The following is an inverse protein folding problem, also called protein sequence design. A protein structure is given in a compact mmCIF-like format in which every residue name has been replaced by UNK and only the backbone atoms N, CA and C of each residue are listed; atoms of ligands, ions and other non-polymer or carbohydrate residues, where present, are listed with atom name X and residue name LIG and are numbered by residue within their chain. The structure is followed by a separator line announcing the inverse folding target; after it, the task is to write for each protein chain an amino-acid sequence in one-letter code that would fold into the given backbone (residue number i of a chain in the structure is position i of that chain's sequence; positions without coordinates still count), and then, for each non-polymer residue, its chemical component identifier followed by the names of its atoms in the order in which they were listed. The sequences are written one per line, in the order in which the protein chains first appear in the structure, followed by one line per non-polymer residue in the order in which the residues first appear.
data_IF_165803103861
#
_entry.id   IF_165803103861
#
_cell.length_a   1.000
_cell.length_b   1.000
_cell.length_c   1.000
_cell.angle_alpha   90.00
_cell.angle_beta   90.00
_cell.angle_gamma   90.00
#
_symmetry.space_group_name_H-M   'P 1'
#
loop_
_entity.id
_entity.type
_entity.pdbx_description
1 polymer ?
#
# COMPACT_ATOMS: atom_id res chain seq x y z
N UNK A 1 18.64 -8.89 -45.23
CA UNK A 1 17.43 -9.45 -44.71
C UNK A 1 17.06 -10.47 -43.50
N UNK A 2 16.62 -10.15 -43.19
CA UNK A 2 16.48 -11.20 -41.34
C UNK A 2 16.32 -11.90 -41.83
N UNK A 3 17.19 -13.48 -41.62
CA UNK A 3 16.89 -14.92 -41.74
C UNK A 3 16.56 -15.53 -40.44
N UNK A 4 14.78 -15.98 -40.68
CA UNK A 4 14.11 -16.55 -39.78
C UNK A 4 14.33 -18.21 -39.65
N UNK A 5 14.85 -18.66 -38.55
CA UNK A 5 15.31 -19.90 -38.52
C UNK A 5 13.96 -20.41 -37.45
N UNK A 6 13.29 -21.15 -38.19
CA UNK A 6 12.13 -22.03 -37.36
C UNK A 6 12.75 -23.26 -36.35
N UNK A 7 12.47 -22.95 -35.32
CA UNK A 7 13.13 -23.77 -34.18
C UNK A 7 12.05 -24.84 -33.25
N UNK A 8 11.81 -26.56 -34.62
CA UNK A 8 10.98 -27.18 -34.16
C UNK A 8 10.59 -28.01 -33.09
N UNK A 9 11.65 -27.50 -31.80
CA UNK A 9 11.83 -28.27 -31.01
C UNK A 9 11.08 -27.35 -29.66
N UNK A 10 10.78 -25.79 -30.18
CA UNK A 10 10.17 -25.22 -29.09
C UNK A 10 8.70 -25.00 -29.15
N UNK A 11 8.13 -26.32 -29.86
CA UNK A 11 7.00 -26.52 -29.80
C UNK A 11 6.54 -28.06 -29.23
N UNK A 12 5.57 -28.22 -28.71
CA UNK A 12 5.53 -29.42 -27.65
C UNK A 12 4.63 -30.24 -28.62
N UNK A 13 4.13 -31.44 -28.34
CA UNK A 13 3.64 -32.64 -29.10
C UNK A 13 2.03 -32.19 -29.66
N UNK A 14 1.50 -31.01 -28.88
CA UNK A 14 0.60 -30.48 -29.40
C UNK A 14 0.72 -28.87 -30.69
N UNK A 15 1.94 -28.62 -30.97
CA UNK A 15 2.12 -27.71 -31.67
C UNK A 15 1.98 -26.59 -30.82
N UNK A 16 2.17 -26.29 -29.79
CA UNK A 16 1.96 -25.22 -29.02
C UNK A 16 3.52 -24.71 -28.33
N UNK A 17 3.81 -23.46 -28.23
CA UNK A 17 5.03 -22.64 -27.57
C UNK A 17 4.81 -22.20 -26.22
N UNK A 18 5.71 -22.56 -25.38
CA UNK A 18 5.35 -21.83 -24.20
C UNK A 18 6.67 -20.36 -24.45
N UNK A 19 5.89 -19.42 -24.04
CA UNK A 19 6.97 -18.05 -24.42
C UNK A 19 6.45 -17.73 -22.98
N UNK A 20 8.11 -17.36 -22.45
CA UNK A 20 7.87 -16.91 -20.76
C UNK A 20 7.40 -15.51 -21.25
N UNK A 21 6.70 -15.04 -20.85
CA UNK A 21 6.34 -13.74 -20.62
C UNK A 21 6.27 -12.96 -19.24
N UNK A 22 7.36 -11.44 -18.82
CA UNK A 22 7.82 -11.10 -17.37
C UNK A 22 6.25 -10.51 -17.56
N UNK A 23 5.25 -10.74 -16.50
CA UNK A 23 3.82 -10.50 -16.52
C UNK A 23 3.95 -9.13 -15.89
N UNK A 24 4.86 -8.88 -15.04
CA UNK A 24 4.95 -7.77 -14.30
C UNK A 24 6.12 -7.28 -14.14
N UNK A 25 6.17 -5.93 -14.23
CA UNK A 25 7.77 -5.16 -13.87
C UNK A 25 8.49 -5.41 -12.72
N UNK A 26 9.76 -5.59 -12.25
CA UNK A 26 10.12 -5.41 -11.64
C UNK A 26 10.08 -4.26 -10.54
N UNK A 27 10.10 -4.40 -8.87
CA UNK A 27 10.00 -2.93 -8.47
C UNK A 27 11.16 -1.68 -8.88
N UNK A 28 12.29 -2.22 -9.41
CA UNK A 28 13.09 -0.79 -9.47
C UNK A 28 12.77 -0.51 -10.83
N UNK A 29 11.86 -1.17 -11.86
CA UNK A 29 11.42 -0.24 -12.78
C UNK A 29 9.99 0.63 -12.08
N UNK A 30 9.14 0.30 -11.32
CA UNK A 30 7.98 1.45 -10.53
C UNK A 30 8.87 2.28 -9.68
N UNK A 31 10.46 1.79 -9.23
CA UNK A 31 11.25 3.07 -8.79
C UNK A 31 12.08 3.73 -9.66
N UNK A 32 12.07 3.91 -10.44
CA UNK A 32 12.50 4.58 -11.64
C UNK A 32 12.07 5.84 -11.61
N UNK A 33 10.87 5.60 -11.84
CA UNK A 33 9.87 7.03 -11.38
C UNK A 33 9.31 7.10 -10.02
N UNK A 34 9.03 6.26 -9.30
CA UNK A 34 8.77 6.53 -8.14
C UNK A 34 9.62 7.46 -7.20
N UNK A 35 10.74 7.24 -7.32
CA UNK A 35 12.10 7.67 -6.70
C UNK A 35 12.37 9.03 -6.66
N UNK A 36 12.43 9.55 -7.85
CA UNK A 36 12.24 10.84 -8.38
C UNK A 36 11.06 12.36 -7.55
N UNK A 37 10.31 11.70 -6.92
CA UNK A 37 9.51 12.19 -6.05
C UNK A 37 10.11 11.84 -4.74
N UNK A 38 10.78 13.00 -4.29
CA UNK A 38 11.35 12.88 -2.98
C UNK A 38 10.46 13.26 -2.02
N UNK A 39 9.35 12.98 -2.32
CA UNK A 39 8.20 13.28 -1.17
C UNK A 39 7.07 11.74 -1.55
N UNK A 40 7.40 11.25 -1.92
CA UNK A 40 5.99 10.37 -2.34
C UNK A 40 6.17 8.56 -2.66
N UNK A 41 6.80 8.25 -1.40
CA UNK A 41 7.02 6.63 -0.40
C UNK A 41 5.67 6.12 0.29
N UNK A 42 4.53 6.49 -1.32
CA UNK A 42 3.68 5.48 -1.15
C UNK A 42 3.87 4.36 -0.56
N UNK A 43 2.42 4.10 0.69
CA UNK A 43 2.32 2.67 1.59
C UNK A 43 4.12 1.78 1.56
N UNK A 44 4.77 2.56 2.16
CA UNK A 44 6.39 2.24 2.71
C UNK A 44 6.33 2.13 4.35
N UNK A 45 5.84 0.62 4.46
CA UNK A 45 6.74 0.36 6.24
C UNK A 45 5.77 1.00 7.18
N UNK A 46 5.24 -0.31 7.92
CA UNK A 46 4.70 -0.09 8.90
C UNK A 46 5.35 -0.53 10.12
N UNK A 47 5.61 0.08 11.32
CA UNK A 47 6.22 0.22 12.77
C UNK A 47 7.68 0.36 12.48
N UNK A 48 8.38 0.31 13.59
CA UNK A 48 9.55 1.29 13.76
C UNK A 48 10.70 0.85 12.57
N UNK A 49 10.47 -0.49 12.39
CA UNK A 49 11.72 -1.50 11.30
C UNK A 49 11.38 -0.85 10.30
N UNK A 50 10.49 -0.26 9.60
CA UNK A 50 10.72 0.46 8.31
C UNK A 50 10.94 2.13 8.24
N UNK A 51 11.00 2.41 9.39
CA UNK A 51 11.90 3.69 9.44
C UNK A 51 13.27 3.82 7.84
N UNK A 52 13.07 5.42 7.54
CA UNK A 52 14.04 5.34 6.47
C UNK A 52 15.23 5.65 7.31
N UNK A 53 16.82 5.02 7.00
CA UNK A 53 17.88 5.01 7.01
C UNK A 53 18.41 5.77 6.51
N UNK A 54 19.35 6.95 6.52
CA UNK A 54 20.35 8.07 6.28
C UNK A 54 21.71 7.10 6.19
N UNK A 55 22.33 7.56 5.15
CA UNK A 55 24.01 7.10 5.01
C UNK A 55 24.51 8.73 4.97
N UNK A 56 25.17 8.92 6.00
CA UNK A 56 26.32 10.17 6.20
C UNK A 56 25.61 10.95 7.25
N UNK A 57 25.82 10.76 8.20
CA UNK A 57 25.58 11.24 9.40
C UNK A 57 26.13 12.15 10.04
N UNK A 58 27.05 13.80 8.80
CA UNK A 58 27.18 14.68 8.91
C UNK A 58 26.67 15.54 9.61
N UNK A 59 26.93 16.61 10.26
CA UNK A 59 26.55 17.20 11.11
C UNK A 59 25.03 18.41 10.90
N UNK A 60 25.11 17.99 9.52
CA UNK A 60 23.84 18.36 9.12
C UNK A 60 22.84 17.22 8.55
N UNK A 61 21.15 17.12 9.07
CA UNK A 61 20.17 15.75 8.23
C UNK A 61 20.27 16.36 7.04
N UNK A 62 20.38 17.47 6.56
CA UNK A 62 19.61 17.42 4.96
C UNK A 62 20.70 16.83 4.33
N UNK A 63 21.78 16.21 4.68
CA UNK A 63 22.97 15.85 3.55
C UNK A 63 22.76 14.89 3.57
N UNK A 64 22.09 13.89 4.35
CA UNK A 64 21.65 12.21 4.18
C UNK A 64 21.48 11.79 3.05
N UNK A 65 22.03 10.98 2.14
CA UNK A 65 21.48 10.16 1.35
C UNK A 65 20.48 9.12 1.58
N UNK A 66 19.32 8.80 1.21
CA UNK A 66 18.78 7.44 1.67
C UNK A 66 19.38 6.31 1.06
N UNK A 67 19.16 5.45 2.33
CA UNK A 67 20.10 4.03 2.14
C UNK A 67 18.94 3.30 1.17
N UNK A 68 19.20 2.86 0.02
CA UNK A 68 18.72 1.77 -1.01
C UNK A 68 17.77 1.06 -0.56
N UNK A 69 18.27 0.25 0.24
CA UNK A 69 17.27 -0.90 0.47
C UNK A 69 17.30 -0.86 1.90
N UNK A 70 16.44 -0.26 2.72
CA UNK A 70 16.25 -0.33 4.43
C UNK A 70 14.62 -1.37 4.06
N UNK A 71 14.53 -2.04 5.58
CA UNK A 71 13.45 -3.21 5.44
C UNK A 71 11.98 -1.60 5.16
N UNK A 72 11.60 -0.93 3.94
CA UNK A 72 10.30 0.03 3.91
C UNK A 72 9.46 -0.24 3.79
N UNK A 73 8.83 -2.12 3.91
CA UNK A 73 7.58 -2.66 3.50
C UNK A 73 7.32 -3.98 4.88
N UNK A 74 6.99 -4.20 5.13
CA UNK A 74 6.43 -5.34 6.43
C UNK A 74 5.61 -6.66 5.40
N UNK A 75 5.47 -6.33 4.07
CA UNK A 75 4.95 -7.10 3.23
C UNK A 75 5.85 -7.95 2.44
N UNK A 76 6.87 -6.81 1.99
CA UNK A 76 7.63 -7.37 1.35
C UNK A 76 8.40 -8.77 1.73
N UNK A 77 9.02 -9.40 0.90
CA UNK A 77 9.65 -11.12 1.72
C UNK A 77 8.19 -11.92 2.19
N UNK A 78 7.13 -11.52 2.32
CA UNK A 78 5.84 -12.26 3.45
C UNK A 78 5.62 -13.04 1.88
N UNK A 79 5.15 -14.37 2.35
CA UNK A 79 4.17 -15.33 1.64
C UNK A 79 2.83 -15.03 1.42
N UNK A 80 1.66 -14.67 0.24
CA UNK A 80 0.34 -14.98 -0.21
C UNK A 80 0.06 -16.29 -0.37
N UNK A 81 -1.37 -16.57 0.10
CA UNK A 81 -2.21 -17.52 -0.86
C UNK A 81 -3.45 -16.93 -0.89
N UNK A 82 -3.55 -16.65 -2.36
CA UNK A 82 -4.64 -15.84 -2.53
C UNK A 82 -5.82 -16.76 -2.68
N UNK A 83 -6.89 -16.20 -2.87
CA UNK A 83 -8.26 -17.22 -2.67
C UNK A 83 -8.83 -18.60 -4.09
N UNK A 84 -7.93 -18.39 -4.49
CA UNK A 84 -8.10 -19.08 -5.89
C UNK A 84 -6.66 -19.74 -5.24
N UNK A 85 -5.72 -20.27 -4.68
CA UNK A 85 -5.10 -21.24 -3.71
C UNK A 85 -3.59 -20.74 -4.82
N UNK A 86 -3.60 -20.09 -5.34
CA UNK A 86 -2.17 -19.56 -5.83
C UNK A 86 -1.51 -18.83 -4.53
N UNK A 87 -0.13 -19.56 -4.31
CA UNK A 87 0.98 -18.70 -3.44
C UNK A 87 2.20 -17.90 -3.78
N UNK A 88 2.05 -17.20 -3.60
CA UNK A 88 3.31 -16.33 -4.41
C UNK A 88 3.91 -15.29 -3.21
N UNK A 89 5.33 -15.65 -3.25
CA UNK A 89 6.20 -13.86 -2.48
C UNK A 89 5.77 -12.57 -2.95
N UNK A 90 5.36 -11.54 -1.85
CA UNK A 90 5.23 -10.40 -1.66
C UNK A 90 6.57 -9.60 -2.38
N UNK A 91 6.83 -9.73 -3.64
CA UNK A 91 8.55 -8.95 -3.81
C UNK A 91 7.94 -7.99 -4.66
N UNK A 92 6.85 -7.84 -4.96
CA UNK A 92 6.98 -6.19 -5.36
C UNK A 92 5.08 -5.61 -5.43
N UNK A 93 5.37 -4.43 -6.08
CA UNK A 93 4.35 -3.57 -5.93
C UNK A 93 3.15 -3.93 -6.34
N UNK A 94 3.08 -4.88 -7.61
CA UNK A 94 2.01 -5.65 -7.98
C UNK A 94 1.34 -6.75 -6.85
N UNK A 95 1.82 -7.25 -6.00
CA UNK A 95 0.88 -7.53 -5.29
C UNK A 95 -0.27 -6.94 -4.35
N UNK A 96 -0.03 -5.58 -4.79
CA UNK A 96 -1.54 -4.82 -4.20
C UNK A 96 -1.72 -3.74 -5.60
N UNK A 97 -1.36 -3.46 -6.25
CA UNK A 97 -1.16 -2.49 -7.52
C UNK A 97 -1.53 -3.89 -9.03
N UNK A 98 -2.30 -4.52 -8.93
CA UNK A 98 -2.06 -5.69 -10.20
C UNK A 98 -3.41 -7.29 -9.58
N UNK A 99 -4.08 -6.90 -10.52
CA UNK A 99 -5.98 -7.43 -10.38
C UNK A 99 -5.54 -9.00 -10.41
N UNK A 100 -4.50 -9.22 -11.17
CA UNK A 100 -4.25 -10.48 -11.51
C UNK A 100 -2.85 -11.49 -11.25
N UNK A 101 -1.98 -10.91 -10.02
CA UNK A 101 -1.12 -10.75 -9.50
C UNK A 101 -0.95 -12.65 -9.36
N UNK A 102 -1.64 -13.14 -8.32
CA UNK A 102 -1.75 -14.21 -8.30
C UNK A 102 -2.86 -15.47 -8.61
N UNK A 103 -2.76 -14.90 -10.06
CA UNK A 103 -3.47 -15.58 -11.13
C UNK A 103 -2.08 -16.78 -11.67
N UNK A 104 -3.38 -18.19 -11.74
CA UNK A 104 -1.79 -19.45 -12.10
C UNK A 104 -0.88 -18.88 -12.98
N UNK A 105 -0.07 -19.43 -13.28
CA UNK A 105 1.05 -19.76 -14.17
C UNK A 105 0.70 -20.03 -15.51
N UNK A 106 -0.20 -21.20 -15.46
CA UNK A 106 -1.06 -22.43 -16.43
C UNK A 106 -2.14 -21.37 -17.24
N UNK A 107 -2.53 -20.27 -16.59
CA UNK A 107 -3.63 -19.81 -17.36
C UNK A 107 -3.05 -18.74 -18.54
N UNK A 108 -3.93 -18.71 -20.19
CA UNK A 108 -3.35 -17.87 -20.57
C UNK A 108 -3.65 -16.61 -20.32
N UNK A 109 -2.84 -15.60 -20.39
CA UNK A 109 -2.75 -14.02 -20.32
C UNK A 109 -4.20 -13.75 -21.57
N UNK A 110 -5.08 -13.20 -20.76
CA UNK A 110 -6.25 -12.32 -21.48
C UNK A 110 -5.61 -11.03 -21.84
N UNK A 111 -5.34 -10.68 -23.42
CA UNK A 111 -5.00 -9.87 -23.84
C UNK A 111 -5.62 -8.76 -23.74
N UNK A 112 -6.88 -9.02 -23.50
CA UNK A 112 -8.68 -7.94 -23.71
C UNK A 112 -8.52 -7.72 -22.29
N UNK A 113 -7.89 -8.44 -20.79
CA UNK A 113 -7.51 -8.18 -19.66
C UNK A 113 -7.35 -6.35 -19.88
N UNK A 114 -8.42 -5.85 -18.59
CA UNK A 114 -7.62 -4.45 -18.28
C UNK A 114 -6.22 -4.93 -17.39
N UNK A 115 -5.57 -3.88 -18.31
CA UNK A 115 -3.65 -3.67 -17.88
C UNK A 115 -3.57 -2.66 -17.09
N UNK A 116 -4.72 -1.98 -16.64
CA UNK A 116 -4.40 -0.65 -15.53
C UNK A 116 -3.49 -1.35 -14.31
N UNK A 117 -2.73 -0.60 -13.89
CA UNK A 117 -2.09 -0.27 -12.57
C UNK A 117 -3.03 0.65 -11.64
N UNK A 118 -4.14 -0.27 -10.85
CA UNK A 118 -4.52 0.36 -10.09
C UNK A 118 -4.17 1.20 -9.04
N UNK A 119 -4.37 2.64 -8.65
CA UNK A 119 -3.61 3.56 -8.59
C UNK A 119 -3.35 3.43 -7.19
N UNK A 120 -2.84 4.06 -6.43
CA UNK A 120 -2.98 4.07 -4.54
C UNK A 120 -3.17 5.46 -4.70
N UNK A 121 -4.56 5.08 -3.40
CA UNK A 121 -5.12 6.58 -2.43
C UNK A 121 -3.10 7.17 -2.45
N UNK A 122 -2.62 8.31 -2.59
CA UNK A 122 -1.52 8.62 -1.71
C UNK A 122 -2.10 9.73 -0.62
N UNK A 123 -1.27 9.33 0.45
CA UNK A 123 -1.46 10.59 1.95
C UNK A 123 -1.87 11.93 1.14
N UNK A 124 -1.42 12.13 -0.09
CA UNK A 124 -1.12 13.81 -0.61
C UNK A 124 -3.19 14.43 -0.93
N UNK A 125 -3.45 14.79 -0.52
CA UNK A 125 -4.78 16.08 -0.41
C UNK A 125 -4.57 16.37 -1.75
N UNK A 126 -4.92 15.68 -2.77
CA UNK A 126 -5.40 16.33 -4.47
C UNK A 126 -6.53 15.09 -4.36
N UNK A 127 -8.15 15.92 -4.51
CA UNK A 127 -9.26 15.71 -4.76
C UNK A 127 -9.35 14.16 -5.21
N UNK A 128 -8.57 13.37 -5.22
CA UNK A 128 -8.68 11.69 -5.91
C UNK A 128 -9.65 10.89 -5.35
N UNK A 129 -10.66 11.78 -4.41
CA UNK A 129 -12.11 11.47 -4.09
C UNK A 129 -12.93 11.36 -5.64
N UNK A 130 -12.51 12.20 -6.42
CA UNK A 130 -13.45 11.85 -8.02
C UNK A 130 -11.99 11.28 -8.96
N UNK A 131 -11.33 10.85 -8.81
CA UNK A 131 -10.87 9.66 -9.80
C UNK A 131 -11.78 8.34 -9.52
N UNK A 132 -12.14 8.09 -10.59
CA UNK A 132 -12.93 6.71 -10.89
C UNK A 132 -12.43 5.55 -10.68
N UNK A 133 -11.24 5.37 -11.19
CA UNK A 133 -10.53 3.98 -11.55
C UNK A 133 -10.37 3.25 -10.39
N UNK A 134 -10.49 1.97 -10.65
CA UNK A 134 -10.07 0.88 -9.47
C UNK A 134 -8.75 0.95 -8.40
N UNK A 135 -9.12 1.38 -7.15
CA UNK A 135 -7.77 1.30 -6.21
C UNK A 135 -6.95 0.04 -6.10
N UNK A 136 -5.79 0.59 -5.62
CA UNK A 136 -4.83 -0.63 -5.07
C UNK A 136 -5.75 -1.59 -4.28
N UNK A 137 -5.22 -2.67 -3.96
CA UNK A 137 -5.87 -3.44 -3.07
C UNK A 137 -5.47 -2.83 -1.51
N UNK A 138 -6.97 -2.53 -0.79
CA UNK A 138 -6.93 -2.32 0.72
C UNK A 138 -6.13 -2.94 1.83
N UNK A 139 -6.39 -3.18 3.06
CA UNK A 139 -5.63 -4.03 4.09
C UNK A 139 -6.95 -4.61 4.45
N UNK A 140 -8.28 -4.33 4.07
CA UNK A 140 -9.16 -5.40 4.16
C UNK A 140 -9.37 -6.36 3.36
N UNK A 141 -9.28 -6.00 1.81
CA UNK A 141 -9.30 -7.33 1.20
C UNK A 141 -8.17 -8.45 1.63
N UNK A 142 -7.13 -8.01 2.03
CA UNK A 142 -6.31 -9.36 2.66
C UNK A 142 -5.61 -10.19 4.10
N UNK A 143 -6.97 -9.14 4.97
CA UNK A 143 -6.51 -8.82 6.57
C UNK A 143 -8.33 -9.73 6.87
N UNK A 144 -9.27 -9.47 6.13
CA UNK A 144 -10.80 -9.61 6.49
C UNK A 144 -11.32 -10.11 5.72
N UNK A 145 -11.32 -10.20 4.37
CA UNK A 145 -12.27 -10.36 3.46
C UNK A 145 -11.86 -11.74 3.00
N UNK A 146 -10.67 -11.59 2.77
CA UNK A 146 -10.15 -12.68 1.95
C UNK A 146 -10.53 -14.22 2.95
N UNK A 147 -10.43 -15.04 2.38
CA UNK A 147 -10.78 -16.75 2.18
C UNK A 147 -9.85 -17.10 3.52
N UNK A 148 -8.40 -16.50 3.13
CA UNK A 148 -7.33 -16.90 3.63
C UNK A 148 -6.45 -15.87 4.25
N UNK A 149 -7.30 -15.24 5.06
CA UNK A 149 -7.14 -13.75 5.71
C UNK A 149 -5.93 -13.87 6.64
N UNK A 150 -4.89 -12.90 6.56
CA UNK A 150 -3.73 -12.92 7.40
C UNK A 150 -3.71 -12.45 8.64
N UNK A 151 -3.41 -12.85 9.65
CA UNK A 151 -3.89 -12.09 10.92
C UNK A 151 -2.15 -11.93 11.66
N UNK A 152 -1.10 -11.25 10.82
CA UNK A 152 0.37 -11.26 11.31
C UNK A 152 0.65 -11.48 13.14
N UNK A 153 -0.48 -11.42 14.19
CA UNK A 153 -0.31 -11.98 15.90
C UNK A 153 -0.65 -13.14 15.81
N UNK A 154 -0.91 -14.07 14.89
CA UNK A 154 -1.40 -15.42 15.02
C UNK A 154 -3.39 -15.27 15.36
N UNK A 155 -3.20 -14.77 15.90
CA UNK A 155 -4.82 -14.81 16.63
C UNK A 155 -6.30 -15.22 15.45
N UNK A 156 -7.16 -15.80 15.56
CA UNK A 156 -8.06 -16.21 14.58
C UNK A 156 -8.62 -14.79 13.62
N UNK A 157 -8.59 -13.65 14.01
CA UNK A 157 -9.42 -12.64 13.58
C UNK A 157 -8.48 -11.15 13.81
N UNK A 158 -8.41 -10.32 13.39
CA UNK A 158 -7.98 -9.07 13.42
C UNK A 158 -8.72 -8.43 14.69
N UNK A 159 -10.11 -8.25 14.82
CA UNK A 159 -10.67 -7.96 16.15
C UNK A 159 -10.59 -8.88 17.41
N UNK A 160 -9.89 -10.00 17.48
CA UNK A 160 -9.49 -11.13 19.07
C UNK A 160 -7.74 -10.33 19.22
N UNK A 161 -7.10 -10.03 17.72
CA UNK A 161 -5.91 -9.77 17.74
C UNK A 161 -5.76 -8.06 18.36
N UNK A 162 -6.05 -7.38 18.17
CA UNK A 162 -6.56 -5.70 18.46
C UNK A 162 -6.93 -5.87 20.05
N UNK A 163 -7.80 -6.62 20.71
CA UNK A 163 -8.42 -7.02 21.82
C UNK A 163 -7.14 -7.34 22.45
N UNK A 164 -6.57 -8.21 22.41
CA UNK A 164 -5.71 -8.69 22.88
C UNK A 164 -4.46 -7.97 23.60
N UNK A 165 -3.82 -7.77 21.99
CA UNK A 165 -2.93 -6.22 22.11
C UNK A 165 -3.02 -4.95 22.74
N UNK A 166 -4.29 -4.61 22.64
CA UNK A 166 -4.45 -2.86 23.44
C UNK A 166 -4.65 -3.38 25.04
N UNK A 167 -5.10 -4.68 25.56
CA UNK A 167 -4.99 -5.14 26.92
C UNK A 167 -3.78 -4.74 27.17
N UNK A 168 -3.26 -6.03 26.49
CA UNK A 168 -2.10 -6.21 26.83
C UNK A 168 -1.03 -4.88 27.02
N UNK A 169 -1.25 -4.03 26.17
CA UNK A 169 -0.42 -2.70 26.49
C UNK A 169 -0.78 -1.64 27.71
N UNK A 170 -1.87 -2.05 27.88
CA UNK A 170 -2.27 -1.15 29.50
C UNK A 170 -3.18 -0.26 28.72
N UNK A 171 -3.25 0.26 27.40
CA UNK A 171 -4.24 1.45 26.89
C UNK A 171 -5.67 1.35 27.18
N UNK A 172 -6.40 0.01 27.89
CA UNK A 172 -7.20 -0.18 28.54
C UNK A 172 -8.19 -1.42 29.41
N UNK A 173 -6.54 -1.00 30.43
CA UNK A 173 -6.61 -1.80 31.35
C UNK A 173 -7.87 -1.48 32.69
N UNK A 174 -8.68 -2.21 32.81
CA UNK A 174 -9.93 -2.26 33.45
C UNK A 174 -10.88 -2.37 33.33
N UNK A 175 -11.02 -2.76 31.99
CA UNK A 175 -12.32 -2.53 30.69
C UNK A 175 -12.68 -4.21 30.59
N UNK A 176 -14.26 -4.11 30.54
CA UNK A 176 -14.66 -5.78 30.52
C UNK A 176 -14.37 -5.80 29.38
N UNK A 177 -14.49 -7.27 28.95
CA UNK A 177 -14.47 -7.68 27.56
C UNK A 177 -15.49 -7.16 26.43
N UNK A 178 -16.83 -7.12 26.76
CA UNK A 178 -17.67 -6.29 26.31
C UNK A 178 -17.74 -4.68 25.64
N UNK A 179 -17.20 -4.32 26.89
CA UNK A 179 -16.61 -2.59 26.26
C UNK A 179 -15.47 -2.80 25.45
N UNK A 180 -14.12 -3.76 25.66
CA UNK A 180 -13.20 -3.75 24.74
C UNK A 180 -13.83 -4.24 23.17
N UNK A 181 -14.53 -5.27 23.39
CA UNK A 181 -15.12 -5.31 21.87
C UNK A 181 -15.76 -4.67 21.06
N UNK A 182 -17.17 -3.80 22.16
CA UNK A 182 -16.97 -2.38 21.52
C UNK A 182 -16.38 -1.37 20.88
N UNK A 183 -15.25 -0.82 22.02
CA UNK A 183 -14.41 0.16 21.44
C UNK A 183 -13.47 -0.38 20.18
N UNK A 184 -12.99 -1.97 20.22
CA UNK A 184 -12.05 -2.16 18.85
C UNK A 184 -13.07 -2.22 17.97
N UNK A 185 -14.14 -2.49 17.82
CA UNK A 185 -15.00 -2.72 16.65
C UNK A 185 -15.20 -1.24 16.13
N UNK A 186 -15.48 0.11 16.99
CA UNK A 186 -15.68 1.03 16.75
C UNK A 186 -14.30 1.97 16.02
N UNK A 187 -13.33 1.26 16.15
CA UNK A 187 -12.28 1.81 15.83
C UNK A 187 -11.91 1.37 14.14
N UNK A 188 -12.35 -0.49 14.23
CA UNK A 188 -12.82 -0.28 12.18
C UNK A 188 -13.63 0.03 11.66
N UNK A 189 -14.50 0.39 12.31
CA UNK A 189 -15.66 1.18 11.79
C UNK A 189 -15.87 2.36 11.33
N UNK A 190 -14.72 3.34 12.17
CA UNK A 190 -14.33 5.06 11.72
C UNK A 190 -12.51 5.39 12.15
N UNK A 191 -12.06 4.42 11.65
CA UNK A 191 -10.50 5.17 11.96
C UNK A 191 -10.08 3.42 10.74
N UNK A 192 -9.50 4.12 9.70
CA UNK A 192 -8.56 3.67 8.59
C UNK A 192 -7.59 2.85 9.36
N UNK A 193 -6.82 1.61 9.08
CA UNK A 193 -5.83 1.11 9.09
C UNK A 193 -4.54 1.61 9.06
N UNK A 194 -4.69 2.63 8.36
CA UNK A 194 -2.86 3.53 8.18
C UNK A 194 -3.59 4.86 9.03
N UNK A 195 -4.26 5.16 9.27
CA UNK A 195 -4.33 6.14 10.69
C UNK A 195 -3.39 5.98 11.87
N UNK A 196 -3.30 4.43 12.26
CA UNK A 196 -2.52 3.82 13.30
C UNK A 196 -1.29 3.07 12.84
N UNK A 197 -1.40 2.49 11.63
CA UNK A 197 0.07 1.50 11.10
C UNK A 197 0.91 2.31 10.73
N UNK A 198 0.40 3.05 9.79
CA UNK A 198 1.32 4.49 8.97
C UNK A 198 1.65 5.81 9.77
N UNK A 199 2.70 5.57 10.70
CA UNK A 199 2.80 6.71 11.72
C UNK A 199 4.35 7.22 11.18
N UNK A 200 4.38 7.87 12.41
CA UNK A 200 6.06 8.43 12.65
C UNK A 200 6.85 9.20 11.03
N UNK A 201 5.70 9.44 10.11
CA UNK A 201 6.79 9.51 8.50
C UNK A 201 7.28 10.86 8.49
N UNK A 202 8.55 10.63 8.11
CA UNK A 202 9.76 12.00 7.85
C UNK A 202 9.64 11.89 6.65
N UNK A 203 10.05 13.14 5.70
CA UNK A 203 10.16 13.64 4.54
C UNK A 203 11.93 13.89 4.62
N UNK A 204 12.71 13.98 4.40
CA UNK A 204 14.01 14.39 4.18
C UNK A 204 14.47 14.95 5.58
N UNK A 205 14.08 13.46 6.42
CA UNK A 205 14.69 13.45 7.84
C UNK A 205 13.39 14.54 8.59
N UNK A 206 12.84 15.38 8.24
CA UNK A 206 12.00 15.71 9.05
C UNK A 206 10.59 15.74 8.77
N UNK A 207 10.04 15.35 10.00
CA UNK A 207 8.25 15.21 10.64
C UNK A 207 7.84 15.25 9.11
N UNK A 208 6.79 14.53 9.58
CA UNK A 208 5.37 14.99 8.31
C UNK A 208 4.42 15.25 9.18
N UNK A 209 3.89 16.59 9.17
CA UNK A 209 2.47 16.70 9.65
C UNK A 209 1.23 16.08 9.12
N UNK A 210 0.96 14.99 10.06
CA UNK A 210 -0.30 14.49 9.50
C UNK A 210 -1.52 14.79 9.64
N UNK A 211 -2.60 15.32 8.73
CA UNK A 211 -3.91 15.57 9.42
C UNK A 211 -5.04 14.64 8.73
N UNK A 212 -5.76 14.56 9.39
CA UNK A 212 -6.78 13.28 9.20
C UNK A 212 -8.10 14.18 8.36
N UNK A 213 -8.82 13.12 7.95
CA UNK A 213 -10.30 13.44 7.32
C UNK A 213 -11.32 12.49 7.35
N UNK A 214 -12.82 12.70 7.43
CA UNK A 214 -13.50 11.57 6.89
C UNK A 214 -13.41 11.70 5.22
N UNK A 215 -13.63 10.17 5.56
CA UNK A 215 -13.76 9.64 3.69
C UNK A 215 -14.46 8.11 3.68
N UNK A 216 -15.60 7.94 2.70
CA UNK A 216 -15.84 6.69 2.74
C UNK A 216 -14.67 5.17 1.97
N UNK A 217 -14.75 4.47 3.00
CA UNK A 217 -14.07 3.38 2.34
C UNK A 217 -14.63 2.22 1.70
N UNK A 218 -13.75 1.48 1.29
CA UNK A 218 -14.85 0.37 0.58
C UNK A 218 -15.64 -0.32 1.34
N UNK A 219 -15.85 -0.83 2.43
CA UNK A 219 -16.88 -0.88 2.96
C UNK A 219 -18.32 -0.06 2.82
N UNK A 220 -17.62 1.16 2.38
CA UNK A 220 -19.07 2.24 2.15
C UNK A 220 -19.46 3.48 3.44
N UNK A 221 -18.84 2.83 4.95
CA UNK A 221 -18.38 3.66 5.55
C UNK A 221 -17.66 4.69 5.73
N UNK A 222 -17.82 5.95 6.28
CA UNK A 222 -17.18 7.06 7.08
C UNK A 222 -15.98 6.73 7.58
N UNK A 223 -14.94 6.77 7.40
CA UNK A 223 -13.63 6.54 8.44
C UNK A 223 -12.88 7.36 8.15
N UNK A 224 -12.20 7.73 9.24
CA UNK A 224 -10.92 8.86 9.22
C UNK A 224 -9.76 8.18 8.47
N UNK A 225 -9.11 9.10 7.69
CA UNK A 225 -8.25 9.12 6.72
C UNK A 225 -7.22 9.43 7.04
N UNK A 226 -5.70 9.54 7.16
CA UNK A 226 -4.24 10.39 7.30
C UNK A 226 -4.50 11.45 6.01
N UNK A 227 -4.01 12.39 5.97
CA UNK A 227 -3.64 12.87 4.75
C UNK A 227 -2.20 14.04 4.94
N UNK A 228 -1.34 14.48 3.67
CA UNK A 228 -0.85 15.51 4.16
C UNK A 228 -1.43 16.08 2.73
N UNK A 229 -1.74 17.54 3.62
CA UNK A 229 -1.95 18.83 2.86
C UNK A 229 -0.63 18.99 1.79
N UNK A 230 -1.11 19.23 0.78
CA UNK A 230 -0.28 19.81 -0.46
C UNK A 230 0.15 21.05 -0.07
N UNK A 231 0.57 22.00 0.17
CA UNK A 231 0.64 23.67 0.30
C UNK A 231 0.05 24.03 -1.10
N UNK A 232 -1.07 24.29 -1.23
CA UNK A 232 -1.55 25.06 -2.64
C UNK A 232 -1.43 26.46 -2.52
N UNK A 233 -0.70 26.67 -3.45
CA UNK A 233 -0.31 28.34 -3.64
C UNK A 233 -1.90 28.62 -4.35
N UNK A 234 -2.36 30.00 -3.23
CA UNK A 234 -3.87 30.82 -3.99
C UNK A 234 -2.82 32.32 -3.68
N UNK A 235 -3.71 32.79 -4.80
CA UNK A 235 -3.87 34.48 -5.08
C UNK A 235 -4.88 35.23 -3.93
N UNK A 236 -3.87 35.25 -2.90
CA UNK A 236 -4.38 36.20 -1.88
C UNK A 236 -4.46 37.60 -2.38
N UNK A 237 -5.42 38.45 -2.32
CA UNK A 237 -5.76 39.98 -2.63
C UNK A 237 -4.63 40.58 -1.84
N UNK A 238 -4.20 41.72 -1.99
CA UNK A 238 -2.97 41.80 -0.67
C UNK A 238 -4.09 43.07 0.31
N UNK A 239 -4.99 43.98 -0.27
CA UNK A 239 -5.96 45.11 0.49
C UNK A 239 -7.21 44.46 1.38
N UNK A 240 -8.04 43.13 0.58
CA UNK A 240 -8.94 42.72 1.49
C UNK A 240 -8.28 41.30 1.98
N UNK A 241 -7.43 40.43 1.56
CA UNK A 241 -7.13 38.83 2.34
C UNK A 241 -7.84 38.26 1.52
N UNK A 242 -8.50 38.51 1.09
CA UNK A 242 -9.32 37.10 0.16
C UNK A 242 -8.53 36.24 -0.68
N UNK A 243 -8.78 35.21 -0.36
CA UNK A 243 -8.50 33.97 -1.84
C UNK A 243 -8.90 33.99 -2.98
N UNK A 244 -8.41 34.88 -3.76
CA UNK A 244 -9.64 34.52 -5.27
C UNK A 244 -9.83 33.22 -6.11
N UNK A 245 -9.77 31.69 -5.04
CA UNK A 245 -10.11 31.15 -5.81
C UNK A 245 -11.01 30.29 -4.38
N UNK A 246 -12.35 30.23 -4.97
CA UNK A 246 -13.59 29.76 -4.26
C UNK A 246 -13.76 28.13 -5.59
#
# INVERSE_FOLDING_TARGET
MPIFKWDTEAFDENGRTTIPMLRFPANDNCMACHRTSNSRRGFYGFGEAASATLEGDGENPEDGTLVDDYQDDVHKGKTYTDDNGETRDIENCNSCHSKQYFKSPLMNVDLDANHDFPKGNSDMDVRNDLDYPPNAKSCEECHMEAKNAVVPSGHDNLLEAHRELWKGNGDMAGYSRDSLTKITQTHFDVVSCQACHINGKKSRGNPIQILFRYRIAEDGKSKMVPYNPRVRSYWKDKVSGRALVR
#
